data_IF_881358037335
#
_entry.id   IF_881358037335
#
_cell.length_a   1.000
_cell.length_b   1.000
_cell.length_c   1.000
_cell.angle_alpha   90.00
_cell.angle_beta   90.00
_cell.angle_gamma   90.00
#
_symmetry.space_group_name_H-M   'P 1'
#
loop_
_entity.id
_entity.type
_entity.pdbx_description
1 polymer ?
#
# COMPACT_ATOMS: atom_id res chain seq x y z
N UNK A 1 -22.75 51.23 -15.67
CA UNK A 1 -22.41 50.13 -16.37
C UNK A 1 -20.72 49.60 -16.27
N UNK A 2 -20.78 49.31 -15.05
CA UNK A 2 -19.15 48.89 -14.35
C UNK A 2 -19.82 47.58 -13.67
N UNK A 3 -19.25 46.34 -14.48
CA UNK A 3 -19.11 45.22 -14.21
C UNK A 3 -18.26 44.54 -13.27
N UNK A 4 -17.92 44.02 -12.13
CA UNK A 4 -17.09 43.83 -10.96
C UNK A 4 -16.79 42.98 -11.38
N UNK A 5 -15.38 42.81 -11.77
CA UNK A 5 -14.99 41.21 -12.22
C UNK A 5 -14.55 40.79 -10.96
N UNK A 6 -14.92 40.11 -10.31
CA UNK A 6 -14.70 39.46 -9.23
C UNK A 6 -13.75 38.38 -9.47
N UNK A 7 -12.30 38.36 -9.17
CA UNK A 7 -11.61 37.56 -9.40
C UNK A 7 -11.65 36.12 -8.20
N UNK A 8 -12.19 35.12 -8.61
CA UNK A 8 -12.16 33.77 -8.34
C UNK A 8 -10.84 33.39 -7.58
N UNK A 9 -10.12 33.75 -6.48
CA UNK A 9 -8.71 33.09 -5.97
C UNK A 9 -9.14 31.90 -6.34
N UNK A 10 -7.94 30.65 -6.44
CA UNK A 10 -8.58 29.50 -6.02
C UNK A 10 -8.20 28.99 -4.75
N UNK A 11 -9.73 28.74 -4.15
CA UNK A 11 -9.62 28.13 -2.32
C UNK A 11 -8.03 27.53 -2.47
N UNK A 12 -6.79 27.94 -1.35
CA UNK A 12 -6.05 26.99 -1.08
C UNK A 12 -6.77 25.77 -0.63
N UNK A 13 -6.07 24.67 -0.79
CA UNK A 13 -6.30 22.97 -0.56
C UNK A 13 -6.28 23.27 0.72
N UNK A 14 -7.04 23.08 1.79
CA UNK A 14 -7.33 22.71 3.34
C UNK A 14 -6.31 21.36 3.38
N UNK A 15 -5.77 21.84 4.26
CA UNK A 15 -5.01 20.44 4.86
C UNK A 15 -5.27 19.69 5.16
N UNK A 16 -6.85 19.60 5.95
CA UNK A 16 -7.37 18.26 5.73
C UNK A 16 -8.30 17.39 4.33
N UNK A 17 -7.53 17.80 3.31
CA UNK A 17 -7.90 17.50 2.01
C UNK A 17 -7.12 16.46 1.66
N UNK A 18 -6.32 16.31 2.18
CA UNK A 18 -4.77 15.36 1.90
C UNK A 18 -5.58 13.44 2.12
N UNK A 19 -5.63 12.83 0.31
CA UNK A 19 -5.77 11.66 0.33
C UNK A 19 -4.87 11.18 1.38
N UNK A 20 -3.81 11.15 1.97
CA UNK A 20 -3.01 10.31 2.67
C UNK A 20 -3.09 10.10 3.90
N UNK A 21 -3.99 11.06 4.57
CA UNK A 21 -4.93 10.25 5.66
C UNK A 21 -5.75 9.70 6.02
N UNK A 22 -6.33 9.56 4.85
CA UNK A 22 -6.72 8.22 4.39
C UNK A 22 -6.70 6.98 4.32
N UNK A 23 -5.68 6.99 3.51
CA UNK A 23 -4.87 5.95 3.70
C UNK A 23 -3.99 5.55 4.88
N UNK A 24 -3.75 6.11 5.88
CA UNK A 24 -2.81 6.30 6.44
C UNK A 24 -3.36 5.79 8.38
N UNK A 25 -5.03 6.09 7.88
CA UNK A 25 -5.76 5.72 9.03
C UNK A 25 -6.75 4.52 8.47
N UNK A 26 -7.18 4.00 7.22
CA UNK A 26 -7.23 2.61 6.80
C UNK A 26 -5.85 1.52 7.17
N UNK A 27 -4.82 1.82 6.65
CA UNK A 27 -3.14 1.07 6.88
C UNK A 27 -3.41 0.42 8.43
N UNK A 28 -3.41 1.96 9.04
CA UNK A 28 -3.23 2.17 10.53
C UNK A 28 -4.60 0.43 11.56
N UNK A 29 -5.44 0.57 10.65
CA UNK A 29 -7.11 0.04 11.27
C UNK A 29 -7.16 -1.29 10.91
N UNK A 30 -6.16 -1.60 9.32
CA UNK A 30 -5.89 -2.83 8.70
C UNK A 30 -4.79 -3.06 9.58
N UNK A 31 -3.70 -2.63 10.04
CA UNK A 31 -2.65 -3.52 11.40
C UNK A 31 -3.23 -3.52 12.28
N UNK A 32 -3.70 -3.22 13.11
CA UNK A 32 -4.23 -3.25 14.36
C UNK A 32 -5.52 -4.46 14.55
N UNK A 33 -6.32 -4.47 13.32
CA UNK A 33 -7.48 -5.50 13.55
C UNK A 33 -6.06 -6.78 12.98
N UNK A 34 -5.36 -6.78 12.20
CA UNK A 34 -3.94 -8.03 11.88
C UNK A 34 -3.96 -8.17 13.31
N UNK A 35 -3.89 -7.46 13.66
CA UNK A 35 -2.59 -7.83 14.79
C UNK A 35 -3.79 -8.02 16.13
N UNK A 36 -4.68 -7.57 16.14
CA UNK A 36 -5.92 -8.24 17.56
C UNK A 36 -6.66 -9.04 17.02
N UNK A 37 -7.24 -9.34 15.88
CA UNK A 37 -8.33 -10.38 15.48
C UNK A 37 -7.65 -11.31 14.56
N UNK A 38 -7.09 -10.88 13.62
CA UNK A 38 -6.19 -12.13 12.73
C UNK A 38 -4.97 -12.85 13.40
N UNK A 39 -4.22 -12.30 14.83
CA UNK A 39 -3.18 -12.51 15.24
C UNK A 39 -2.05 -12.59 14.04
N UNK A 40 -1.97 -11.20 13.09
CA UNK A 40 -0.12 -11.33 12.58
C UNK A 40 0.49 -12.46 13.18
N UNK A 41 1.38 -12.89 12.90
CA UNK A 41 2.67 -13.38 13.63
C UNK A 41 4.09 -12.35 12.95
N UNK A 42 3.88 -10.89 13.78
CA UNK A 42 4.67 -9.79 13.53
C UNK A 42 5.19 -9.31 14.88
N UNK A 43 6.27 -9.33 14.99
CA UNK A 43 6.93 -8.52 16.15
C UNK A 43 6.41 -7.27 16.52
N UNK A 44 6.14 -6.74 17.59
CA UNK A 44 6.39 -5.43 17.95
C UNK A 44 7.47 -4.46 17.81
N UNK A 45 8.45 -5.22 17.42
CA UNK A 45 9.87 -4.89 17.21
C UNK A 45 10.02 -4.57 15.64
N UNK A 46 9.12 -5.89 15.07
CA UNK A 46 9.45 -5.33 13.87
C UNK A 46 8.90 -4.37 12.93
N UNK A 47 7.86 -4.38 13.70
CA UNK A 47 7.16 -2.94 13.66
C UNK A 47 8.00 -1.45 13.81
N UNK A 48 8.08 -1.40 15.15
CA UNK A 48 8.63 -0.57 15.16
C UNK A 48 9.45 0.25 14.65
N UNK A 49 10.91 -1.23 14.74
CA UNK A 49 12.11 -0.90 13.50
C UNK A 49 11.49 -0.53 11.73
N UNK A 50 10.70 -1.06 11.96
CA UNK A 50 10.22 -0.58 9.92
C UNK A 50 9.71 0.79 9.78
N UNK A 51 8.92 1.07 11.03
CA UNK A 51 8.63 2.70 11.06
C UNK A 51 9.77 3.29 10.91
N UNK A 52 10.66 3.21 12.57
CA UNK A 52 11.57 4.15 12.27
C UNK A 52 13.00 4.25 11.72
N UNK A 53 12.61 3.18 11.10
CA UNK A 53 13.99 3.08 9.84
C UNK A 53 13.65 3.65 8.58
N UNK A 54 12.26 3.61 8.19
CA UNK A 54 11.68 4.16 7.34
C UNK A 54 11.93 5.84 7.32
N UNK A 55 11.48 6.12 8.33
CA UNK A 55 11.34 7.83 8.62
C UNK A 55 12.96 8.43 8.89
N UNK A 56 13.78 7.63 9.52
CA UNK A 56 15.15 7.90 9.48
C UNK A 56 15.80 7.79 8.01
N UNK A 57 15.26 6.95 7.13
CA UNK A 57 15.84 7.24 5.53
C UNK A 57 15.31 7.75 4.69
N UNK A 58 13.81 8.43 5.25
CA UNK A 58 12.94 9.61 4.22
C UNK A 58 13.57 11.26 4.91
N UNK A 59 13.88 10.90 6.23
CA UNK A 59 14.76 12.07 6.60
C UNK A 59 15.93 12.46 6.29
N UNK A 60 17.05 11.32 5.96
CA UNK A 60 18.40 11.49 5.96
C UNK A 60 18.42 11.73 4.37
N UNK A 61 17.20 10.66 3.36
CA UNK A 61 17.24 10.66 1.64
C UNK A 61 16.92 12.68 1.38
N UNK A 62 16.00 13.12 2.03
CA UNK A 62 15.41 14.29 2.13
C UNK A 62 16.90 15.69 2.46
N UNK A 63 17.46 14.99 3.14
CA UNK A 63 18.93 16.22 3.20
C UNK A 63 19.68 16.06 2.09
N UNK A 64 20.10 14.71 1.95
CA UNK A 64 20.82 14.32 0.96
C UNK A 64 21.05 14.72 -0.36
N UNK A 65 19.74 14.40 -0.88
CA UNK A 65 19.26 14.98 -1.81
C UNK A 65 18.63 16.21 -2.19
N UNK A 66 19.38 17.50 -0.76
CA UNK A 66 19.13 18.43 -0.98
C UNK A 66 17.50 19.11 -1.02
N UNK A 67 16.38 18.53 -0.40
CA UNK A 67 14.89 18.47 -1.29
C UNK A 67 14.34 19.46 0.06
N UNK A 68 13.80 20.34 -0.52
CA UNK A 68 13.18 21.95 0.59
C UNK A 68 12.48 21.07 1.72
N UNK A 69 11.38 19.84 1.46
CA UNK A 69 10.02 19.42 2.50
C UNK A 69 10.38 18.14 2.84
N UNK A 70 10.68 17.63 4.13
CA UNK A 70 10.62 16.30 4.68
C UNK A 70 8.87 16.11 4.83
N UNK A 71 8.67 15.13 4.29
CA UNK A 71 7.49 14.43 3.86
C UNK A 71 7.37 13.07 4.59
N UNK A 72 7.18 12.80 6.37
CA UNK A 72 6.77 11.76 7.25
C UNK A 72 5.82 10.92 6.55
N UNK A 73 4.44 11.52 5.84
CA UNK A 73 3.21 11.17 5.23
C UNK A 73 4.04 9.60 5.09
N UNK A 74 4.24 10.57 3.29
CA UNK A 74 4.69 9.32 2.57
C UNK A 74 5.68 8.33 3.37
N UNK A 75 6.50 8.37 3.74
CA UNK A 75 7.47 7.23 4.67
C UNK A 75 6.52 6.56 5.29
N UNK A 76 5.45 7.02 5.93
CA UNK A 76 5.01 6.17 7.14
C UNK A 76 3.67 4.97 6.58
N UNK A 77 3.39 5.59 5.00
CA UNK A 77 2.70 4.81 4.40
C UNK A 77 2.93 3.29 3.70
N UNK A 78 4.67 3.98 3.57
CA UNK A 78 5.37 2.78 2.88
C UNK A 78 5.49 1.87 4.09
N UNK A 79 5.99 2.18 5.09
CA UNK A 79 5.97 1.36 6.75
C UNK A 79 5.31 0.52 7.12
N UNK A 80 3.91 1.29 6.51
CA UNK A 80 2.64 0.59 7.47
C UNK A 80 2.56 -0.18 6.28
N UNK A 81 2.14 -0.20 4.88
CA UNK A 81 2.21 -0.86 3.69
C UNK A 81 3.12 -2.29 4.45
N UNK A 82 4.38 -1.72 4.66
CA UNK A 82 5.54 -3.39 4.67
C UNK A 82 4.91 -3.86 5.98
N UNK A 83 4.48 -3.59 7.81
CA UNK A 83 4.21 -4.54 8.05
C UNK A 83 2.71 -5.15 7.84
N UNK A 84 2.30 -4.59 6.99
CA UNK A 84 0.75 -5.77 6.95
C UNK A 84 1.21 -6.54 5.93
N UNK A 85 2.34 -5.95 4.86
CA UNK A 85 2.61 -7.38 4.10
C UNK A 85 3.83 -8.59 4.44
N UNK A 86 4.65 -7.92 4.94
CA UNK A 86 6.31 -8.69 5.24
C UNK A 86 5.97 -9.28 6.64
N UNK A 87 6.58 -10.37 6.52
CA UNK A 87 7.13 -11.39 7.50
C UNK A 87 8.16 -11.59 7.61
N UNK A 88 9.08 -11.50 8.68
CA UNK A 88 10.19 -12.03 8.99
C UNK A 88 10.74 -12.30 10.18
N UNK A 89 11.49 -12.97 10.74
CA UNK A 89 11.85 -13.46 12.34
C UNK A 89 13.24 -11.97 12.24
N UNK A 90 14.04 -11.41 11.59
CA UNK A 90 14.98 -10.89 11.54
C UNK A 90 14.53 -9.38 11.61
N UNK A 91 15.09 -8.64 12.92
CA UNK A 91 14.38 -7.24 12.84
C UNK A 91 15.66 -6.36 11.52
N UNK A 92 16.86 -6.90 11.35
CA UNK A 92 17.56 -6.62 10.53
C UNK A 92 16.95 -6.94 8.97
N UNK A 93 16.23 -7.69 8.61
CA UNK A 93 15.31 -7.35 7.38
C UNK A 93 14.49 -6.49 7.34
N UNK A 94 13.74 -6.55 8.57
CA UNK A 94 12.52 -5.35 8.38
C UNK A 94 13.56 -4.19 8.32
N UNK A 95 14.31 -3.33 8.96
CA UNK A 95 15.14 -2.51 8.18
C UNK A 95 15.98 -2.14 7.41
N UNK A 96 16.22 -3.39 6.61
CA UNK A 96 16.48 -3.25 5.17
C UNK A 96 15.29 -3.28 3.98
N UNK A 97 14.50 -4.14 4.44
CA UNK A 97 12.97 -3.91 3.80
C UNK A 97 12.35 -2.24 3.66
N UNK A 98 12.73 -1.23 4.75
CA UNK A 98 12.35 -0.33 5.08
C UNK A 98 13.02 0.83 4.04
N UNK A 99 14.66 0.48 4.38
CA UNK A 99 15.62 1.29 3.99
C UNK A 99 15.55 1.23 2.37
N UNK A 100 15.72 -0.27 1.46
CA UNK A 100 15.01 -0.19 0.22
C UNK A 100 13.89 0.50 -0.56
N UNK A 101 12.77 0.45 0.18
CA UNK A 101 11.45 1.10 -0.13
C UNK A 101 11.50 2.94 0.30
N UNK A 102 12.37 3.18 0.88
CA UNK A 102 12.70 4.76 1.19
C UNK A 102 13.93 5.43 0.36
N UNK A 103 14.63 4.38 0.24
CA UNK A 103 15.89 4.84 -0.51
C UNK A 103 15.12 4.88 -2.00
N UNK A 104 14.68 3.62 -2.61
CA UNK A 104 14.23 3.86 -3.92
C UNK A 104 13.28 4.67 -4.87
N UNK A 105 12.84 5.28 -3.62
CA UNK A 105 12.60 6.38 -4.30
C UNK A 105 12.83 7.75 -4.21
N UNK A 106 13.87 7.59 -4.35
CA UNK A 106 15.11 8.60 -4.09
C UNK A 106 16.61 8.56 -5.45
N UNK A 107 16.44 7.27 -5.59
CA UNK A 107 17.57 6.54 -6.69
C UNK A 107 16.41 6.36 -8.07
N UNK A 108 15.74 5.81 -7.84
CA UNK A 108 14.88 4.88 -8.95
C UNK A 108 13.78 6.07 -9.52
N UNK A 109 13.62 7.08 -9.96
CA UNK A 109 12.92 8.26 -10.66
C UNK A 109 13.62 8.46 -11.97
N UNK A 110 12.09 9.19 -12.50
CA UNK A 110 11.98 9.06 -13.93
C UNK A 110 11.75 10.75 -14.39
N UNK A 111 11.98 11.59 -14.91
CA UNK A 111 11.36 12.96 -14.75
C UNK A 111 10.51 13.13 -13.76
N UNK A 112 11.30 13.40 -12.27
CA UNK A 112 11.09 13.69 -10.99
C UNK A 112 10.11 12.79 -10.27
N UNK A 113 9.45 11.59 -10.90
CA UNK A 113 8.84 10.87 -10.25
C UNK A 113 9.36 9.26 -10.08
N UNK A 114 9.03 8.40 -8.69
CA UNK A 114 9.68 7.17 -8.51
C UNK A 114 8.55 6.16 -9.71
N UNK A 115 9.81 5.39 -10.18
CA UNK A 115 8.74 4.79 -11.73
C UNK A 115 8.05 3.56 -10.82
N UNK A 116 8.71 3.22 -9.54
CA UNK A 116 7.95 2.07 -9.10
C UNK A 116 7.36 2.02 -7.90
N UNK A 117 6.53 1.74 -7.23
CA UNK A 117 5.44 1.46 -6.10
C UNK A 117 7.25 1.11 -5.37
N UNK A 118 7.58 1.63 -4.46
CA UNK A 118 8.03 1.70 -3.07
C UNK A 118 8.32 0.38 -2.24
N UNK A 119 6.84 0.33 -1.80
CA UNK A 119 7.11 -0.66 -1.13
C UNK A 119 6.85 -2.06 -1.29
N UNK A 120 6.21 -2.43 -2.71
CA UNK A 120 6.41 -3.47 -3.56
C UNK A 120 7.51 -3.94 -4.09
N UNK A 121 8.24 -2.89 -4.37
CA UNK A 121 9.50 -3.28 -4.99
C UNK A 121 10.84 -3.52 -3.41
N UNK A 122 10.44 -3.13 -2.35
CA UNK A 122 10.81 -3.83 -1.12
C UNK A 122 10.84 -4.93 -1.10
N UNK A 123 9.27 -5.30 -1.23
CA UNK A 123 9.04 -7.01 -0.84
C UNK A 123 9.35 -7.45 -2.00
N UNK A 124 9.68 -7.06 -3.23
CA UNK A 124 10.09 -8.14 -4.24
C UNK A 124 11.43 -8.44 -4.01
N UNK A 125 12.47 -7.70 -3.47
CA UNK A 125 13.79 -8.02 -3.38
C UNK A 125 14.12 -8.78 -2.40
N UNK A 126 13.20 -8.57 -0.92
CA UNK A 126 12.93 -9.28 0.12
C UNK A 126 12.44 -10.62 0.03
N UNK A 127 11.73 -11.08 -0.88
CA UNK A 127 10.91 -12.17 -1.28
C UNK A 127 12.08 -12.87 -2.45
N UNK A 128 12.56 -12.15 -3.40
CA UNK A 128 13.48 -12.98 -4.28
C UNK A 128 14.82 -13.19 -3.29
N UNK A 129 15.12 -12.34 -3.11
CA UNK A 129 16.55 -12.86 -1.57
C UNK A 129 15.85 -14.18 -0.76
N UNK A 130 15.30 -14.56 -0.45
CA UNK A 130 14.53 -15.33 0.54
C UNK A 130 14.90 -14.86 1.85
N UNK A 131 14.80 -13.61 1.92
CA UNK A 131 14.79 -12.89 3.62
C UNK A 131 13.50 -13.25 4.30
N UNK A 132 12.68 -12.96 3.65
CA UNK A 132 10.85 -12.74 4.08
C UNK A 132 10.00 -13.36 3.59
N UNK A 133 9.12 -13.47 3.57
CA UNK A 133 7.69 -14.23 3.26
C UNK A 133 6.51 -13.17 3.52
N UNK A 134 5.32 -13.35 2.92
CA UNK A 134 3.96 -12.73 2.77
C UNK A 134 3.40 -14.02 2.48
N UNK A 135 2.38 -14.18 3.64
CA UNK A 135 1.22 -15.37 3.96
C UNK A 135 0.03 -14.48 3.21
N UNK A 136 -0.69 -15.40 1.98
CA UNK A 136 -1.72 -14.76 1.49
C UNK A 136 -3.20 -15.15 2.41
N UNK A 137 -2.66 -16.52 2.88
CA UNK A 137 -3.86 -17.05 4.33
C UNK A 137 -4.19 -16.32 5.34
N UNK A 138 -3.03 -15.30 5.32
CA UNK A 138 -3.56 -14.60 6.78
C UNK A 138 -5.39 -13.40 7.02
N UNK A 139 -5.15 -12.66 5.97
CA UNK A 139 -6.34 -12.11 5.77
C UNK A 139 -7.59 -13.31 5.63
N UNK A 140 -7.59 -14.61 6.04
CA UNK A 140 -8.97 -15.20 6.38
C UNK A 140 -9.82 -14.93 4.68
N UNK A 141 -11.02 -16.29 5.51
CA UNK A 141 -11.86 -15.69 3.61
C UNK A 141 -13.56 -15.32 4.53
N UNK A 142 -13.60 -14.63 5.46
CA UNK A 142 -14.34 -14.23 6.41
C UNK A 142 -15.04 -12.76 5.44
N UNK A 143 -16.13 -13.12 4.81
CA UNK A 143 -17.44 -11.52 4.18
C UNK A 143 -17.19 -10.59 4.81
N UNK A 144 -17.27 -10.60 6.25
CA UNK A 144 -17.08 -9.02 6.99
C UNK A 144 -16.02 -8.31 6.94
N UNK A 145 -14.50 -9.14 6.49
CA UNK A 145 -13.46 -8.69 6.33
C UNK A 145 -13.43 -8.32 4.75
N UNK A 146 -13.61 -8.61 4.19
CA UNK A 146 -13.93 -8.76 2.90
C UNK A 146 -15.06 -7.20 2.54
N UNK A 147 -15.75 -6.78 3.50
CA UNK A 147 -16.67 -5.78 3.40
C UNK A 147 -15.81 -4.43 3.87
N UNK A 148 -15.38 -4.99 5.57
CA UNK A 148 -14.36 -4.07 5.71
C UNK A 148 -13.02 -3.44 4.50
N UNK A 149 -12.22 -4.33 3.79
CA UNK A 149 -11.56 -4.11 2.97
C UNK A 149 -11.89 -3.18 1.75
N UNK A 150 -13.16 -3.69 1.20
CA UNK A 150 -13.98 -2.88 0.47
C UNK A 150 -14.45 -1.14 0.75
N UNK A 151 -14.77 -1.04 1.98
CA UNK A 151 -15.19 0.01 2.34
C UNK A 151 -13.88 1.07 2.58
N UNK A 152 -12.99 0.59 3.17
CA UNK A 152 -11.44 1.25 3.16
C UNK A 152 -10.69 1.59 2.22
N UNK A 153 -10.80 0.60 1.34
CA UNK A 153 -10.65 0.53 -0.21
C UNK A 153 -11.28 1.61 -1.31
N UNK A 154 -12.48 1.59 -1.38
CA UNK A 154 -12.98 2.34 -2.02
C UNK A 154 -12.96 3.31 -1.61
N UNK A 155 -13.34 3.82 -0.03
CA UNK A 155 -13.00 5.42 0.23
C UNK A 155 -11.81 5.94 -0.24
N UNK A 156 -10.47 4.99 -0.10
CA UNK A 156 -9.03 5.41 -0.49
C UNK A 156 -8.91 6.20 -2.06
N UNK A 157 -9.72 5.23 -2.78
CA UNK A 157 -10.08 5.00 -3.94
C UNK A 157 -10.51 5.83 -4.97
N UNK A 158 -11.42 6.42 -3.89
CA UNK A 158 -12.69 7.47 -4.57
C UNK A 158 -11.92 9.15 -4.29
N UNK A 159 -11.48 9.04 -3.07
CA UNK A 159 -10.43 10.12 -2.56
C UNK A 159 -9.41 10.51 -3.70
N UNK A 160 -8.79 9.20 -4.21
CA UNK A 160 -7.09 9.78 -5.16
C UNK A 160 -7.72 9.44 -5.92
N UNK A 161 -8.95 9.43 -6.71
CA UNK A 161 -9.01 9.62 -7.79
C UNK A 161 -8.27 8.47 -8.89
N UNK A 162 -7.89 7.36 -8.26
CA UNK A 162 -7.82 6.20 -9.37
C UNK A 162 -8.33 5.09 -9.51
N UNK A 163 -9.85 5.08 -9.15
CA UNK A 163 -10.82 4.01 -9.55
C UNK A 163 -10.65 3.01 -11.25
N UNK A 164 -9.97 4.10 -11.84
CA UNK A 164 -9.90 3.90 -13.31
C UNK A 164 -8.95 2.26 -13.15
N UNK A 165 -7.72 2.77 -12.82
CA UNK A 165 -7.00 1.38 -12.71
C UNK A 165 -7.09 0.44 -11.83
N UNK A 166 -7.68 0.78 -11.12
CA UNK A 166 -8.28 -0.44 -9.86
C UNK A 166 -9.48 -1.21 -10.54
N UNK A 167 -10.43 -0.72 -11.28
CA UNK A 167 -11.42 -1.52 -12.09
C UNK A 167 -10.75 -2.26 -13.09
N UNK A 168 -10.06 -1.44 -13.91
CA UNK A 168 -9.11 -2.34 -14.71
C UNK A 168 -8.32 -3.43 -14.27
N UNK A 169 -7.64 -3.34 -13.48
CA UNK A 169 -6.74 -4.43 -13.08
C UNK A 169 -7.84 -5.56 -12.40
N UNK A 170 -8.62 -4.70 -11.94
CA UNK A 170 -9.58 -6.28 -11.54
C UNK A 170 -10.56 -7.08 -12.63
N UNK A 171 -11.10 -6.15 -13.69
CA UNK A 171 -11.55 -6.68 -14.76
C UNK A 171 -10.91 -7.82 -15.52
N UNK A 172 -9.27 -7.33 -16.13
CA UNK A 172 -8.05 -8.36 -16.60
C UNK A 172 -8.44 -9.26 -15.67
N UNK A 173 -8.10 -9.39 -14.33
CA UNK A 173 -7.11 -10.58 -13.28
C UNK A 173 -8.78 -11.15 -13.06
N UNK A 174 -10.06 -10.70 -12.92
CA UNK A 174 -11.31 -12.19 -13.07
C UNK A 174 -11.41 -12.53 -14.74
N UNK A 175 -11.28 -12.03 -15.82
CA UNK A 175 -11.28 -12.12 -16.92
C UNK A 175 -10.00 -13.55 -17.59
N UNK A 176 -8.71 -13.12 -16.96
CA UNK A 176 -7.72 -13.84 -17.04
C UNK A 176 -8.10 -15.32 -16.38
N UNK A 177 -8.29 -15.26 -14.84
CA UNK A 177 -9.02 -16.22 -14.07
C UNK A 177 -10.20 -17.40 -14.80
N UNK A 178 -11.47 -16.92 -15.26
CA UNK A 178 -12.52 -17.37 -16.30
C UNK A 178 -11.74 -17.79 -17.29
N UNK A 179 -10.98 -17.09 -18.48
CA UNK A 179 -10.23 -17.71 -19.37
C UNK A 179 -9.57 -18.91 -19.21
N UNK A 180 -8.75 -18.79 -18.36
CA UNK A 180 -7.50 -20.29 -17.57
C UNK A 180 -8.47 -21.03 -17.17
N UNK A 181 -9.47 -20.76 -16.40
CA UNK A 181 -10.69 -22.17 -16.12
C UNK A 181 -11.01 -22.91 -17.37
N UNK A 182 -11.91 -21.49 -17.89
CA UNK A 182 -12.89 -22.31 -18.95
C UNK A 182 -11.62 -23.31 -20.27
N UNK A 183 -10.17 -22.89 -20.46
CA UNK A 183 -9.45 -23.04 -21.35
C UNK A 183 -8.58 -24.87 -20.75
N UNK A 184 -8.63 -24.50 -19.14
CA UNK A 184 -8.05 -26.12 -18.42
C UNK A 184 -9.36 -26.85 -18.78
N UNK A 185 -10.93 -26.46 -18.58
CA UNK A 185 -12.32 -27.63 -18.39
C UNK A 185 -12.41 -27.65 -16.70
N UNK A 186 -11.62 -26.09 -16.19
CA UNK A 186 -11.55 -26.52 -14.47
C UNK A 186 -13.48 -25.89 -13.83
N UNK A 187 -13.50 -26.42 -13.03
CA UNK A 187 -14.76 -26.02 -12.44
C UNK A 187 -14.98 -25.04 -11.94
N UNK A 188 -16.03 -23.98 -12.25
CA UNK A 188 -16.02 -22.33 -12.01
C UNK A 188 -15.99 -22.47 -9.77
N UNK A 189 -15.68 -23.12 -9.46
CA UNK A 189 -15.79 -23.54 -8.18
C UNK A 189 -14.53 -22.52 -7.78
N UNK A 190 -13.08 -23.28 -8.45
CA UNK A 190 -11.79 -22.80 -8.77
C UNK A 190 -11.71 -21.28 -8.72
N UNK A 191 -12.17 -20.39 -9.95
CA UNK A 191 -11.74 -19.05 -9.99
C UNK A 191 -12.93 -18.46 -9.26
N UNK A 192 -13.53 -18.72 -8.22
CA UNK A 192 -14.41 -18.17 -7.52
C UNK A 192 -13.69 -18.02 -6.22
N UNK A 193 -13.29 -19.50 -6.06
CA UNK A 193 -12.24 -19.54 -4.44
C UNK A 193 -11.29 -18.43 -4.67
N UNK A 194 -10.44 -18.42 -5.88
CA UNK A 194 -9.62 -17.50 -5.97
C UNK A 194 -9.74 -16.04 -5.76
N UNK A 195 -10.57 -15.41 -6.43
CA UNK A 195 -11.46 -14.14 -5.88
C UNK A 195 -11.99 -13.91 -4.51
N UNK A 196 -12.02 -14.77 -3.89
CA UNK A 196 -12.59 -14.63 -2.48
C UNK A 196 -11.65 -14.49 -1.88
N UNK A 197 -10.26 -14.73 -2.59
CA UNK A 197 -9.19 -14.89 -1.83
C UNK A 197 -8.69 -13.14 -0.92
N UNK A 198 -8.83 -12.98 0.24
CA UNK A 198 -8.38 -11.52 0.79
C UNK A 198 -6.78 -10.84 0.58
N UNK A 199 -6.24 -11.18 -0.31
CA UNK A 199 -4.76 -10.84 -0.85
C UNK A 199 -5.53 -10.03 -2.09
N UNK A 200 -6.49 -10.48 -3.19
CA UNK A 200 -6.68 -9.95 -4.03
C UNK A 200 -7.56 -8.34 -3.49
N UNK A 201 -8.30 -8.18 -2.13
CA UNK A 201 -9.01 -7.17 -1.98
C UNK A 201 -8.08 -6.07 -1.77
N UNK A 202 -6.65 -6.63 -1.26
CA UNK A 202 -5.48 -5.47 -0.59
C UNK A 202 -4.97 -5.07 -1.53
N UNK A 203 -5.62 -5.10 -2.70
CA UNK A 203 -4.94 -4.39 -4.26
C UNK A 203 -5.72 -3.49 -4.90
#
# INVERSE_FOLDING_TARGET
MGQDKGTSQPSEPSVWRDPRFYQIASLSTLLLYGLLVLHFDISIWQIVITISTAQLMQYVGTRYFHLLFFDPKSALISSLSLCLLLRTNDCAVAALAAGIAIGSKFVIRWKDKHIFNPTNLALVVILASGLGWISPGQWGQVAWFGFLIACLGSLVVTRAARADVTLTFLTFYVGLLVARALWLGDPFTIPLHQIESGALLIF
#
